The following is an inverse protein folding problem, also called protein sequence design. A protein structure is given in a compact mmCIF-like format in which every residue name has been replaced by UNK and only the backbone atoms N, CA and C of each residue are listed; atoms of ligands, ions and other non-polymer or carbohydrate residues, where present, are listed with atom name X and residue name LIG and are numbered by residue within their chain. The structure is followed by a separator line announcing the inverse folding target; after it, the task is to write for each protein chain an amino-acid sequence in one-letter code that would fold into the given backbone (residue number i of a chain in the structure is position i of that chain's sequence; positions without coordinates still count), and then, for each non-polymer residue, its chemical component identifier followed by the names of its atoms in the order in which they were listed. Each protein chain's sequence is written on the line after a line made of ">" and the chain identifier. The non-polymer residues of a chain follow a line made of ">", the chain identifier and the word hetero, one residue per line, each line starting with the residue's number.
data_IF_209980317331
#
_entry.id   IF_209980317331
#
_cell.length_a   1.000
_cell.length_b   1.000
_cell.length_c   1.000
_cell.angle_alpha   90.00
_cell.angle_beta   90.00
_cell.angle_gamma   90.00
#
_symmetry.space_group_name_H-M   'P 1'
#
loop_
_entity.id
_entity.type
_entity.pdbx_description
1 polymer ?
#
# COMPACT_ATOMS: atom_id res chain seq x y z
N UNK A 1 57.03 47.70 19.38
CA UNK A 1 55.93 47.28 17.99
C UNK A 1 54.47 46.75 18.04
N UNK A 2 53.66 46.43 18.00
CA UNK A 2 52.52 45.41 18.34
C UNK A 2 52.01 45.01 17.12
N UNK A 3 51.59 43.92 17.00
CA UNK A 3 50.86 43.07 16.67
C UNK A 3 49.99 42.49 16.47
N UNK A 4 48.67 42.70 16.16
CA UNK A 4 47.45 42.38 16.74
C UNK A 4 46.91 41.15 16.04
N UNK A 5 46.19 39.91 16.32
CA UNK A 5 46.00 38.97 16.15
C UNK A 5 44.56 38.99 16.54
N UNK A 6 44.08 39.16 14.98
CA UNK A 6 42.54 38.97 15.12
C UNK A 6 42.28 37.52 15.19
N UNK A 7 41.44 36.86 16.60
CA UNK A 7 40.50 35.87 16.62
C UNK A 7 39.44 36.16 15.78
N UNK A 8 39.19 34.84 14.29
CA UNK A 8 37.91 35.12 13.75
C UNK A 8 37.06 33.82 14.49
N UNK A 9 35.33 34.41 15.56
CA UNK A 9 35.30 33.65 15.95
C UNK A 9 34.18 32.25 14.59
N UNK A 10 34.54 31.29 14.98
CA UNK A 10 33.53 30.22 14.26
C UNK A 10 32.06 30.51 14.78
N UNK A 11 31.13 30.71 14.04
CA UNK A 11 29.73 30.88 14.06
C UNK A 11 29.74 29.38 14.22
N UNK A 12 29.20 28.68 15.33
CA UNK A 12 28.39 27.45 15.47
C UNK A 12 27.31 27.51 14.67
N UNK A 13 26.66 26.57 13.88
CA UNK A 13 25.90 26.29 13.07
C UNK A 13 24.81 25.54 14.54
N UNK A 14 24.03 26.15 14.52
CA UNK A 14 22.68 25.57 15.17
C UNK A 14 22.02 24.34 14.73
N UNK A 15 22.00 23.06 15.22
CA UNK A 15 21.16 21.96 14.55
C UNK A 15 19.94 22.48 14.06
N UNK A 16 19.47 21.48 13.02
CA UNK A 16 18.36 22.05 12.33
C UNK A 16 17.03 21.48 12.99
N UNK A 17 15.96 22.38 13.75
CA UNK A 17 14.69 21.69 14.38
C UNK A 17 14.18 20.76 13.07
N UNK A 18 13.95 19.62 13.62
CA UNK A 18 13.27 18.28 13.02
C UNK A 18 11.84 19.25 12.99
N UNK A 19 11.30 19.35 11.98
CA UNK A 19 9.80 19.58 12.00
C UNK A 19 8.92 18.90 12.25
N UNK A 20 8.21 18.91 13.07
CA UNK A 20 7.19 18.27 13.64
C UNK A 20 6.44 17.32 12.61
N UNK A 21 5.54 16.42 12.34
CA UNK A 21 5.17 15.61 11.58
C UNK A 21 3.76 16.38 11.58
N UNK A 22 2.67 16.37 11.03
CA UNK A 22 1.48 17.47 10.58
C UNK A 22 0.81 16.18 11.40
N UNK A 23 0.31 16.54 12.76
CA UNK A 23 -0.56 15.85 13.24
C UNK A 23 -2.10 15.69 12.71
N UNK A 24 -2.45 15.84 11.57
CA UNK A 24 -3.71 16.36 11.25
C UNK A 24 -4.60 14.79 10.73
N UNK A 25 -4.24 14.07 10.24
CA UNK A 25 -4.87 12.76 9.42
C UNK A 25 -5.38 11.72 10.77
N UNK A 26 -4.86 11.76 12.07
CA UNK A 26 -5.04 10.20 12.81
C UNK A 26 -6.81 10.24 13.07
N UNK A 27 -7.57 11.34 13.53
CA UNK A 27 -8.79 11.40 14.35
C UNK A 27 -9.80 11.15 13.46
N UNK A 28 -9.62 11.84 12.09
CA UNK A 28 -10.85 11.89 11.52
C UNK A 28 -11.46 10.36 10.91
N UNK A 29 -10.44 9.61 10.42
CA UNK A 29 -10.83 8.06 9.80
C UNK A 29 -11.64 7.72 11.36
N UNK A 30 -11.49 7.30 12.43
CA UNK A 30 -11.58 6.68 13.51
C UNK A 30 -13.33 7.08 13.77
N UNK A 31 -13.53 8.64 13.79
CA UNK A 31 -14.74 8.93 13.83
C UNK A 31 -15.73 8.87 12.38
N UNK A 32 -15.47 8.55 11.85
CA UNK A 32 -16.25 8.23 10.21
C UNK A 32 -16.76 6.98 10.59
N UNK A 33 -15.77 6.07 10.68
CA UNK A 33 -15.94 4.44 10.68
C UNK A 33 -16.81 4.52 12.14
N UNK A 34 -16.34 4.91 13.25
CA UNK A 34 -17.59 4.99 14.43
C UNK A 34 -18.55 5.39 14.08
N UNK A 35 -19.13 6.07 13.15
CA UNK A 35 -20.11 6.63 12.58
C UNK A 35 -20.88 5.47 11.80
N UNK A 36 -20.10 5.48 10.64
CA UNK A 36 -20.88 4.01 9.59
C UNK A 36 -21.10 3.00 10.63
N UNK A 37 -20.33 2.78 11.71
CA UNK A 37 -21.23 1.52 12.13
C UNK A 37 -22.20 2.09 12.92
N UNK A 38 -22.69 2.84 13.34
CA UNK A 38 -23.75 3.19 14.58
C UNK A 38 -24.94 3.68 13.31
N UNK A 39 -24.61 3.82 11.93
CA UNK A 39 -25.78 3.85 11.08
C UNK A 39 -26.37 3.11 10.58
N UNK A 40 -25.82 1.82 10.81
CA UNK A 40 -26.30 0.33 10.09
C UNK A 40 -26.73 0.51 9.02
N UNK A 41 -26.42 -0.38 7.86
CA UNK A 41 -26.57 0.00 6.74
C UNK A 41 -27.38 0.86 5.49
N UNK A 42 -26.63 2.21 5.59
CA UNK A 42 -27.21 3.15 4.65
C UNK A 42 -25.91 3.05 3.85
N UNK A 43 -25.98 2.42 2.65
CA UNK A 43 -24.77 2.22 1.57
C UNK A 43 -24.13 3.78 1.41
N UNK A 44 -25.14 4.96 1.12
CA UNK A 44 -24.50 6.26 1.14
C UNK A 44 -23.41 6.96 2.44
N UNK A 45 -23.93 6.38 3.38
CA UNK A 45 -22.84 6.38 4.73
C UNK A 45 -21.72 5.95 4.81
N UNK A 46 -21.97 4.34 4.12
CA UNK A 46 -20.73 3.58 4.23
C UNK A 46 -19.56 4.31 3.00
N UNK A 47 -20.11 4.86 1.81
CA UNK A 47 -19.28 5.59 0.94
C UNK A 47 -18.80 6.50 1.47
N UNK A 48 -19.06 7.24 2.34
CA UNK A 48 -18.58 8.92 3.12
C UNK A 48 -17.39 8.44 3.82
N UNK A 49 -17.29 6.82 4.34
CA UNK A 49 -16.29 6.43 4.79
C UNK A 49 -15.01 6.22 4.05
N UNK A 50 -15.10 6.34 2.94
CA UNK A 50 -14.34 5.73 1.93
C UNK A 50 -13.32 7.07 1.73
N UNK A 51 -11.93 7.64 1.98
CA UNK A 51 -10.99 8.50 1.62
C UNK A 51 -10.07 8.58 0.76
N UNK A 52 -9.81 6.71 0.45
CA UNK A 52 -9.06 6.88 -0.94
C UNK A 52 -9.52 5.68 -1.81
N UNK A 53 -9.21 6.13 -2.95
CA UNK A 53 -9.12 5.38 -4.08
C UNK A 53 -7.53 5.19 -4.82
N UNK A 54 -7.31 4.13 -4.89
CA UNK A 54 -6.02 3.58 -5.21
C UNK A 54 -6.17 2.74 -6.71
N UNK A 55 -5.72 2.83 -7.93
CA UNK A 55 -5.78 2.30 -9.16
C UNK A 55 -4.66 1.41 -9.34
N UNK A 56 -4.36 -0.04 -9.43
CA UNK A 56 -3.27 -0.63 -9.51
C UNK A 56 -2.99 -1.80 -10.69
N UNK A 57 -2.35 -1.47 -11.56
CA UNK A 57 -1.71 -2.49 -12.44
C UNK A 57 -0.49 -3.42 -12.19
N UNK A 58 -1.04 -4.68 -12.66
CA UNK A 58 0.32 -5.72 -12.35
C UNK A 58 0.59 -5.67 -13.81
N UNK A 59 2.31 -5.83 -13.29
CA UNK A 59 3.14 -6.05 -14.58
C UNK A 59 4.14 -7.23 -14.45
N UNK A 60 3.99 -7.62 -15.30
CA UNK A 60 5.01 -9.16 -16.20
C UNK A 60 6.24 -8.87 -15.30
N UNK A 61 6.70 -9.70 -14.61
CA UNK A 61 8.30 -10.26 -14.16
C UNK A 61 9.01 -10.37 -15.49
N UNK A 62 8.90 -10.59 -16.90
CA UNK A 62 9.75 -10.88 -17.95
C UNK A 62 9.70 -9.28 -18.56
N UNK A 63 9.65 -8.18 -18.06
CA UNK A 63 9.47 -7.01 -18.38
C UNK A 63 10.65 -6.19 -17.53
N UNK A 64 10.66 -6.75 -16.69
CA UNK A 64 11.76 -6.31 -15.51
C UNK A 64 13.09 -7.00 -15.73
N UNK A 65 14.60 -6.34 -16.16
CA UNK A 65 15.68 -6.81 -16.28
C UNK A 65 16.77 -6.90 -14.95
N UNK A 66 18.32 -6.85 -15.38
CA UNK A 66 18.92 -6.50 -14.71
C UNK A 66 19.17 -4.45 -14.71
N UNK A 67 17.97 -3.98 -15.66
CA UNK A 67 18.13 -2.86 -15.51
C UNK A 67 17.70 -2.23 -15.07
N UNK A 68 16.65 -2.59 -13.62
CA UNK A 68 15.78 -2.68 -13.30
C UNK A 68 14.81 -0.69 -13.36
N UNK A 69 15.89 0.02 -12.57
CA UNK A 69 15.88 1.77 -12.86
C UNK A 69 15.22 1.89 -14.26
N UNK A 70 15.65 1.90 -15.20
CA UNK A 70 15.85 1.86 -16.27
C UNK A 70 14.23 1.73 -17.10
N UNK A 71 14.06 0.26 -17.15
CA UNK A 71 12.57 -0.47 -17.12
C UNK A 71 11.84 0.60 -16.70
N UNK A 72 11.60 0.69 -15.37
CA UNK A 72 10.76 1.69 -14.18
C UNK A 72 10.24 2.64 -15.10
N UNK A 73 11.96 3.28 -15.69
CA UNK A 73 11.58 4.92 -16.18
C UNK A 73 11.07 4.98 -17.97
N UNK A 74 11.26 4.00 -18.25
CA UNK A 74 10.67 3.19 -19.63
C UNK A 74 9.01 3.11 -19.36
N UNK A 75 8.56 2.57 -18.37
CA UNK A 75 7.36 2.00 -17.75
C UNK A 75 6.59 3.56 -17.72
N UNK A 76 7.12 4.40 -17.09
CA UNK A 76 6.75 5.78 -16.98
C UNK A 76 6.75 6.59 -17.97
N UNK A 77 7.35 6.73 -18.75
CA UNK A 77 7.03 7.15 -19.74
C UNK A 77 6.34 6.87 -20.69
N UNK A 78 6.16 5.85 -21.10
CA UNK A 78 4.66 5.73 -21.81
C UNK A 78 3.12 5.90 -20.76
N UNK A 79 3.41 5.87 -19.13
CA UNK A 79 2.35 6.44 -19.01
C UNK A 79 2.44 8.01 -18.53
N UNK A 80 3.12 8.99 -19.00
CA UNK A 80 2.97 10.04 -19.14
C UNK A 80 2.85 10.79 -20.52
N UNK A 81 3.52 9.80 -21.36
CA UNK A 81 2.78 10.10 -22.93
C UNK A 81 0.99 9.64 -22.88
N UNK A 82 0.60 8.48 -22.16
CA UNK A 82 -1.00 8.42 -22.22
C UNK A 82 -1.43 9.22 -21.17
N UNK A 83 -0.81 9.76 -20.18
CA UNK A 83 -1.64 10.75 -19.46
C UNK A 83 -1.75 12.47 -19.97
N UNK A 84 -0.62 12.40 -21.13
CA UNK A 84 -0.75 13.69 -22.06
C UNK A 84 -1.59 13.70 -22.82
N UNK A 85 -2.07 12.63 -23.57
CA UNK A 85 -3.25 12.57 -24.20
C UNK A 85 -4.35 12.68 -23.76
N UNK A 86 -4.48 12.69 -22.41
CA UNK A 86 -5.70 13.18 -21.39
C UNK A 86 -5.86 14.24 -21.35
N UNK A 87 -4.94 15.11 -21.47
CA UNK A 87 -4.88 16.24 -20.72
C UNK A 87 -4.52 16.18 -19.52
N UNK A 88 -3.90 15.04 -18.71
CA UNK A 88 -3.48 14.83 -17.13
C UNK A 88 -2.13 15.35 -17.09
N UNK A 89 -2.17 16.43 -16.06
CA UNK A 89 -0.69 17.13 -15.60
C UNK A 89 -0.48 16.15 -14.95
N UNK A 90 1.30 16.10 -15.44
CA UNK A 90 1.98 15.28 -14.77
C UNK A 90 3.53 16.13 -13.86
N UNK A 91 3.15 15.77 -12.40
CA UNK A 91 4.21 16.43 -11.67
C UNK A 91 4.88 15.58 -11.18
N UNK A 92 6.79 15.79 -11.28
CA UNK A 92 7.77 15.02 -10.73
C UNK A 92 7.63 14.87 -9.11
N UNK A 93 8.11 13.36 -8.99
CA UNK A 93 8.64 13.21 -7.48
C UNK A 93 9.25 14.11 -6.98
N UNK A 94 9.67 14.54 -5.98
CA UNK A 94 10.32 14.79 -5.16
C UNK A 94 11.73 13.86 -5.06
N UNK A 95 11.51 12.88 -4.87
CA UNK A 95 12.62 11.30 -4.90
C UNK A 95 12.22 10.34 -5.27
N UNK A 96 12.04 11.29 -7.14
CA UNK A 96 12.30 10.61 -8.03
C UNK A 96 13.58 9.34 -8.45
N UNK A 97 14.54 9.58 -7.70
CA UNK A 97 16.17 8.90 -8.57
C UNK A 97 16.23 7.55 -7.07
N UNK A 98 16.05 7.62 -5.80
CA UNK A 98 16.09 6.69 -4.91
C UNK A 98 15.27 5.52 -4.82
N UNK A 99 15.13 4.30 -5.53
CA UNK A 99 14.06 3.48 -4.58
C UNK A 99 14.21 3.17 -3.14
N UNK A 100 13.17 2.75 -2.25
CA UNK A 100 12.93 2.60 -1.04
C UNK A 100 13.11 0.83 -1.11
N UNK A 101 13.74 0.31 -0.50
CA UNK A 101 14.04 -1.10 -0.03
C UNK A 101 13.16 -1.38 1.28
N UNK A 102 12.63 -2.62 0.89
CA UNK A 102 11.97 -3.32 2.16
C UNK A 102 11.63 -4.97 2.01
N UNK A 103 11.87 -5.58 3.55
CA UNK A 103 11.45 -6.95 3.15
C UNK A 103 9.83 -6.93 3.62
N UNK A 104 9.07 -7.97 2.83
CA UNK A 104 7.50 -7.91 3.03
C UNK A 104 7.39 -9.96 3.83
N UNK A 105 6.49 -9.77 4.55
CA UNK A 105 6.63 -11.05 5.18
C UNK A 105 4.60 -10.91 5.40
N UNK A 106 4.17 -12.19 4.53
CA UNK A 106 2.34 -12.61 5.03
C UNK A 106 2.61 -13.53 6.10
N UNK A 107 2.13 -13.15 7.39
CA UNK A 107 1.84 -14.31 8.32
C UNK A 107 0.40 -14.90 8.04
N UNK A 108 0.44 -16.52 8.26
CA UNK A 108 -1.16 -16.77 8.79
C UNK A 108 -1.06 -18.45 9.48
N UNK A 109 -2.11 -18.35 9.63
CA UNK A 109 -2.42 -20.10 10.19
C UNK A 109 -1.56 -20.90 9.52
N UNK A 110 -1.67 -22.28 9.40
CA UNK A 110 -1.07 -23.20 8.45
C UNK A 110 -1.84 -23.39 7.69
N UNK A 111 -3.69 -23.74 7.97
CA UNK A 111 -4.45 -23.54 7.47
C UNK A 111 -4.93 -22.24 6.27
N UNK A 112 -4.21 -20.98 6.47
CA UNK A 112 -4.79 -20.01 6.12
C UNK A 112 -5.94 -19.52 5.95
N UNK A 113 -6.43 -19.26 7.71
CA UNK A 113 -7.55 -18.70 8.35
C UNK A 113 -7.85 -17.71 8.25
N UNK A 114 -6.38 -16.82 7.88
CA UNK A 114 -6.53 -15.28 7.88
C UNK A 114 -7.02 -14.82 6.56
N UNK A 115 -5.86 -15.63 5.25
CA UNK A 115 -6.09 -14.76 3.77
C UNK A 115 -7.91 -15.94 3.31
N UNK A 116 -8.10 -17.31 3.74
CA UNK A 116 -9.43 -17.35 3.49
C UNK A 116 -10.67 -16.80 3.90
N UNK A 117 -10.39 -15.87 5.10
CA UNK A 117 -11.31 -14.63 5.63
C UNK A 117 -11.53 -13.89 5.33
N UNK A 118 -10.10 -12.97 4.09
CA UNK A 118 -10.35 -11.95 3.72
C UNK A 118 -9.16 -10.95 4.37
N UNK A 119 -8.78 -11.85 5.30
CA UNK A 119 -7.55 -10.68 5.50
C UNK A 119 -6.25 -11.23 5.51
N UNK A 120 -5.80 -10.45 6.13
CA UNK A 120 -4.17 -10.04 5.42
C UNK A 120 -3.05 -9.39 6.56
N UNK A 121 -2.43 -10.48 7.44
CA UNK A 121 -1.65 -10.49 8.58
C UNK A 121 -0.09 -9.89 7.75
N UNK A 122 0.43 -8.42 7.50
CA UNK A 122 1.88 -8.28 7.26
C UNK A 122 2.30 -7.86 7.80
N UNK A 123 3.85 -7.96 7.52
CA UNK A 123 5.00 -7.67 8.21
C UNK A 123 5.81 -7.32 7.13
N UNK A 124 6.30 -5.62 7.58
CA UNK A 124 7.24 -4.94 6.69
C UNK A 124 8.32 -4.39 7.06
N UNK A 125 9.31 -4.67 6.69
CA UNK A 125 10.86 -4.20 7.40
C UNK A 125 11.50 -3.31 6.41
N UNK A 126 11.64 -1.92 6.61
CA UNK A 126 12.23 -0.94 5.36
C UNK A 126 14.11 -0.51 5.76
N UNK A 127 14.75 -1.07 4.80
CA UNK A 127 15.74 -0.93 4.42
C UNK A 127 16.77 0.16 4.82
N UNK A 128 17.60 0.70 5.91
CA UNK A 128 18.12 1.55 5.78
C UNK A 128 19.75 2.00 5.38
N UNK A 129 20.04 2.01 4.67
CA UNK A 129 21.40 1.78 4.04
C UNK A 129 20.92 0.74 3.28
N UNK A 130 22.26 0.00 3.21
CA UNK A 130 22.08 -1.72 2.94
C UNK A 130 21.26 -2.56 3.73
N UNK A 131 20.76 -2.52 4.81
CA UNK A 131 20.40 -3.34 5.82
C UNK A 131 18.58 -2.98 6.15
N UNK A 132 18.45 -4.53 6.50
CA UNK A 132 17.24 -4.14 7.26
C UNK A 132 17.05 -3.17 8.68
N UNK A 133 16.33 -2.56 8.89
CA UNK A 133 16.03 -1.86 9.93
C UNK A 133 15.63 -2.72 11.50
N UNK A 134 15.72 -2.28 12.36
CA UNK A 134 15.48 -3.12 13.55
C UNK A 134 14.43 -2.66 13.62
N UNK A 135 13.30 -1.64 13.46
CA UNK A 135 11.74 -1.57 13.35
C UNK A 135 11.40 -2.10 12.12
N UNK A 136 10.06 -2.88 12.47
CA UNK A 136 9.25 -3.26 11.46
C UNK A 136 7.84 -2.53 11.29
N UNK A 137 6.86 -2.42 10.48
CA UNK A 137 5.53 -1.82 10.58
C UNK A 137 4.67 -3.55 10.27
N UNK A 138 3.48 -3.37 11.22
CA UNK A 138 2.89 -4.26 11.53
C UNK A 138 1.58 -4.00 10.49
N UNK A 139 0.80 -4.75 9.70
CA UNK A 139 -0.70 -4.68 9.27
C UNK A 139 -1.41 -5.29 9.00
N UNK A 140 -2.60 -5.16 9.54
CA UNK A 140 -3.72 -5.64 9.63
C UNK A 140 -4.52 -5.46 8.63
N UNK A 141 -5.07 -6.02 7.46
CA UNK A 141 -5.63 -5.70 6.50
C UNK A 141 -7.06 -6.29 6.14
N UNK A 142 -8.20 -6.20 5.96
CA UNK A 142 -9.56 -6.61 5.18
C UNK A 142 -9.41 -6.83 3.88
N UNK A 143 -10.13 -7.12 3.10
CA UNK A 143 -10.29 -6.96 1.30
C UNK A 143 -11.71 -8.16 1.35
N UNK A 144 -12.24 -7.37 0.33
CA UNK A 144 -13.73 -8.02 -0.39
C UNK A 144 -14.62 -7.09 -0.91
N UNK A 145 -15.05 -7.59 -1.87
CA UNK A 145 -15.68 -7.10 -2.94
C UNK A 145 -16.92 -6.54 -1.94
N UNK A 146 -17.76 -6.64 -0.57
CA UNK A 146 -18.33 -5.80 -0.02
C UNK A 146 -18.31 -4.96 0.74
N UNK A 147 -18.34 -3.86 0.09
CA UNK A 147 -18.49 -2.66 0.68
C UNK A 147 -18.72 -2.85 2.33
N UNK A 148 -20.20 -3.02 2.33
CA UNK A 148 -20.47 -2.88 3.92
C UNK A 148 -20.09 -4.08 4.88
N UNK A 149 -19.43 -5.24 4.18
CA UNK A 149 -18.90 -6.02 4.94
C UNK A 149 -17.28 -5.41 5.33
N UNK A 150 -16.30 -4.86 4.58
CA UNK A 150 -15.50 -3.86 4.42
C UNK A 150 -15.54 -2.83 5.97
N UNK A 151 -16.69 -2.00 5.54
CA UNK A 151 -16.82 -1.54 6.63
C UNK A 151 -16.93 -1.60 7.83
N UNK A 152 -17.94 -2.61 8.49
CA UNK A 152 -18.00 -3.05 9.52
C UNK A 152 -16.91 -3.63 10.08
N UNK A 153 -15.98 -4.54 9.27
CA UNK A 153 -15.03 -4.99 10.40
C UNK A 153 -13.54 -3.95 11.03
N UNK A 154 -13.51 -4.46 12.10
CA UNK A 154 -12.47 -3.83 13.26
C UNK A 154 -11.43 -4.07 12.93
N UNK A 155 -10.78 -2.85 12.60
CA UNK A 155 -9.34 -3.14 11.99
C UNK A 155 -8.30 -2.76 13.14
N UNK A 156 -8.81 -1.75 14.09
CA UNK A 156 -8.38 -1.04 15.33
C UNK A 156 -7.89 -2.06 16.19
N UNK A 157 -6.32 -1.60 16.99
CA UNK A 157 -5.78 -2.11 17.87
C UNK A 157 -6.11 -1.84 19.21
N UNK A 158 -6.04 -2.72 19.85
CA UNK A 158 -7.10 -2.82 21.23
C UNK A 158 -5.58 -2.54 22.46
N UNK A 159 -4.47 -2.31 22.16
CA UNK A 159 -3.31 -2.41 23.03
C UNK A 159 -2.76 -0.92 22.96
N UNK A 160 -3.57 0.00 22.96
CA UNK A 160 -3.06 1.32 22.62
C UNK A 160 -2.49 1.62 21.83
N UNK A 161 -1.73 0.87 20.85
CA UNK A 161 -0.64 1.04 20.19
C UNK A 161 -1.61 2.05 18.88
N UNK A 162 -0.52 3.10 18.57
CA UNK A 162 -1.12 4.08 17.51
C UNK A 162 -0.75 3.31 15.94
N UNK A 163 -2.20 3.33 15.51
CA UNK A 163 -2.69 2.48 14.27
C UNK A 163 -3.03 3.73 13.60
N UNK A 164 -2.67 3.54 11.93
CA UNK A 164 -3.07 4.34 11.11
C UNK A 164 -3.85 3.57 10.11
N UNK A 165 -5.28 4.01 10.89
CA UNK A 165 -6.66 2.86 9.76
C UNK A 165 -7.08 3.98 8.36
N UNK A 166 -7.06 3.18 7.73
CA UNK A 166 -7.55 3.61 5.95
C UNK A 166 -8.65 2.57 5.46
N UNK A 167 -9.62 3.46 4.97
CA UNK A 167 -10.91 2.80 4.29
C UNK A 167 -10.40 2.89 3.00
N UNK A 168 -10.25 1.67 1.95
CA UNK A 168 -9.82 2.51 0.71
C UNK A 168 -10.88 1.52 -0.45
N UNK A 169 -10.82 2.27 -1.88
CA UNK A 169 -11.58 1.60 -2.86
C UNK A 169 -10.52 0.94 -4.01
N UNK A 170 -10.33 0.25 -4.10
CA UNK A 170 -9.10 -0.51 -4.76
C UNK A 170 -9.59 -0.73 -6.29
N UNK A 171 -9.11 -0.32 -7.07
CA UNK A 171 -9.52 -0.65 -8.27
C UNK A 171 -8.37 -1.39 -9.25
N UNK A 172 -8.68 -2.95 -9.30
CA UNK A 172 -7.54 -3.94 -9.80
C UNK A 172 -8.52 -4.46 -11.41
N UNK A 173 -7.65 -4.97 -12.19
CA UNK A 173 -7.60 -5.26 -13.65
C UNK A 173 -9.10 -6.22 -13.16
N UNK A 174 -9.35 -6.58 -14.29
CA UNK A 174 -10.57 -7.51 -14.35
C UNK A 174 -9.82 -8.87 -14.87
N UNK A 175 -9.78 -9.96 -14.47
CA UNK A 175 -8.68 -11.21 -14.68
C UNK A 175 -8.39 -12.07 -16.18
N UNK A 176 -9.30 -11.59 -16.69
CA UNK A 176 -9.79 -12.58 -18.11
C UNK A 176 -9.46 -11.32 -19.35
N UNK A 177 -9.44 -9.83 -19.10
CA UNK A 177 -9.34 -8.72 -20.25
C UNK A 177 -8.65 -7.50 -19.87
N UNK A 178 -8.20 -6.92 -20.86
CA UNK A 178 -7.66 -5.60 -20.96
C UNK A 178 -8.36 -4.69 -21.11
N UNK A 179 -8.31 -3.56 -20.28
CA UNK A 179 -9.41 -2.83 -20.28
C UNK A 179 -10.58 -2.39 -19.49
N UNK A 180 -10.81 -3.55 -18.70
CA UNK A 180 -12.12 -4.09 -17.61
C UNK A 180 -11.12 -3.36 -16.40
N UNK A 181 -12.37 -3.18 -15.53
CA UNK A 181 -11.48 -2.59 -13.93
C UNK A 181 -12.89 -3.44 -12.86
N UNK A 182 -12.17 -3.90 -11.67
CA UNK A 182 -13.47 -4.23 -10.82
C UNK A 182 -12.99 -3.30 -9.23
N UNK A 183 -13.45 -3.23 -8.58
CA UNK A 183 -13.60 -2.29 -7.31
C UNK A 183 -13.50 -3.54 -6.17
N UNK A 184 -12.82 -3.42 -5.42
CA UNK A 184 -12.98 -3.74 -3.85
C UNK A 184 -12.47 -2.77 -2.68
N UNK A 185 -12.65 -3.50 -1.51
CA UNK A 185 -12.69 -2.19 -0.48
C UNK A 185 -11.92 -2.90 0.36
N UNK A 186 -11.09 -2.64 0.95
CA UNK A 186 -9.92 -2.55 2.11
C UNK A 186 -10.19 -1.58 2.71
N UNK A 187 -9.96 -2.26 4.32
CA UNK A 187 -10.02 -1.89 5.74
C UNK A 187 -8.61 -2.19 6.23
N UNK A 188 -7.80 -1.41 6.56
CA UNK A 188 -6.56 -1.02 6.94
C UNK A 188 -6.38 -0.36 8.11
N UNK A 189 -5.44 -1.51 8.72
CA UNK A 189 -4.61 -0.58 10.19
C UNK A 189 -3.17 -0.96 9.95
N UNK A 190 -2.43 0.14 10.15
CA UNK A 190 -0.85 -0.01 10.22
C UNK A 190 -0.06 0.24 11.36
N UNK A 191 0.23 -0.30 12.05
CA UNK A 191 1.37 0.28 13.21
C UNK A 191 2.47 -0.09 13.05
N UNK A 192 3.46 1.11 13.52
CA UNK A 192 4.57 1.68 12.33
C UNK A 192 5.48 1.48 13.84
N UNK A 193 6.69 1.31 13.85
CA UNK A 193 8.05 1.49 14.28
C UNK A 193 7.70 0.48 15.65
N UNK A 194 7.38 -0.80 15.23
CA UNK A 194 7.26 -1.74 15.83
C UNK A 194 8.97 -2.27 16.09
N UNK A 195 9.14 -2.50 17.56
CA UNK A 195 10.50 -3.00 18.19
C UNK A 195 10.29 -4.33 18.75
N UNK A 196 9.20 -4.74 19.11
CA UNK A 196 8.97 -5.78 20.20
C UNK A 196 9.19 -7.05 18.88
N UNK A 197 9.40 -8.28 19.60
CA UNK A 197 9.18 -9.56 18.72
C UNK A 197 7.68 -9.73 17.97
N UNK A 198 7.93 -10.23 16.96
CA UNK A 198 6.56 -10.38 16.40
C UNK A 198 6.44 -12.01 17.12
N UNK A 199 4.64 -11.70 17.51
CA UNK A 199 4.27 -12.86 17.94
C UNK A 199 4.38 -13.95 16.87
N UNK A 200 3.93 -15.56 17.97
CA UNK A 200 3.86 -16.45 17.42
C UNK A 200 2.66 -17.22 16.87
N UNK A 201 1.81 -16.84 17.75
CA UNK A 201 0.38 -17.38 18.10
C UNK A 201 -0.80 -16.58 17.34
N UNK A 202 -2.05 -17.38 17.02
CA UNK A 202 -3.03 -16.60 16.68
C UNK A 202 -3.31 -15.36 18.38
N UNK A 203 -3.34 -16.29 19.26
CA UNK A 203 -2.80 -15.41 20.39
C UNK A 203 -2.67 -13.93 20.75
N UNK A 204 -1.43 -13.99 20.29
CA UNK A 204 -0.61 -13.15 19.89
C UNK A 204 -0.82 -11.83 19.40
N UNK A 205 -1.71 -12.07 18.26
CA UNK A 205 -2.16 -11.14 17.17
C UNK A 205 -3.76 -10.78 17.49
N UNK A 206 -4.59 -11.47 18.14
CA UNK A 206 -6.28 -11.58 18.65
C UNK A 206 -5.71 -10.52 20.15
N UNK A 207 -4.67 -10.49 20.47
CA UNK A 207 -4.80 -9.37 21.55
C UNK A 207 -4.69 -7.87 21.11
N UNK A 208 -3.66 -7.74 19.93
CA UNK A 208 -3.67 -6.73 19.54
C UNK A 208 -4.95 -6.09 18.25
N UNK A 209 -5.22 -7.40 17.78
CA UNK A 209 -6.26 -7.05 16.68
C UNK A 209 -7.38 -7.98 16.98
N UNK A 210 -8.36 -7.42 18.14
CA UNK A 210 -9.56 -8.36 18.71
C UNK A 210 -10.46 -9.04 17.44
N UNK A 211 -10.99 -8.61 16.74
CA UNK A 211 -11.76 -8.84 15.38
C UNK A 211 -11.06 -10.15 14.65
N UNK A 212 -9.90 -10.79 15.15
CA UNK A 212 -9.16 -11.84 14.87
C UNK A 212 -9.99 -13.16 15.64
N UNK A 213 -10.71 -12.82 16.58
CA UNK A 213 -10.81 -14.05 17.63
C UNK A 213 -12.23 -14.40 17.00
N UNK A 214 -13.24 -13.50 16.04
CA UNK A 214 -14.34 -14.39 15.48
C UNK A 214 -13.78 -15.17 14.37
N UNK A 215 -12.92 -15.57 13.77
CA UNK A 215 -12.19 -15.71 12.68
C UNK A 215 -12.01 -17.88 13.17
N UNK A 216 -11.75 -18.46 14.52
CA UNK A 216 -12.29 -19.67 15.07
C UNK A 216 -10.96 -20.35 15.40
N UNK A 217 -9.53 -20.39 14.98
CA UNK A 217 -8.77 -20.47 15.52
C UNK A 217 -8.05 -20.45 17.00
N UNK A 218 -7.88 -20.98 17.91
CA UNK A 218 -7.74 -21.28 19.03
C UNK A 218 -6.36 -20.27 19.19
N UNK A 219 -6.22 -19.84 20.34
CA UNK A 219 -5.10 -19.09 21.04
C UNK A 219 -3.33 -19.72 20.61
N UNK A 220 -4.10 -20.67 20.69
CA UNK A 220 -2.10 -21.72 20.45
C UNK A 220 -1.97 -21.95 19.44
N UNK A 221 -2.80 -21.49 18.40
CA UNK A 221 -2.61 -21.52 16.89
C UNK A 221 -1.32 -20.87 16.30
N UNK A 222 -0.40 -21.98 15.63
CA UNK A 222 0.95 -21.19 15.54
C UNK A 222 0.28 -19.76 14.04
N UNK A 223 1.53 -19.46 14.20
CA UNK A 223 1.54 -17.91 13.22
C UNK A 223 2.75 -18.23 12.69
N UNK A 224 2.71 -18.25 11.38
CA UNK A 224 3.58 -18.41 10.66
C UNK A 224 4.12 -18.06 9.39
N UNK A 225 5.56 -17.54 9.13
CA UNK A 225 5.14 -16.79 7.39
C UNK A 225 4.55 -17.62 5.88
N UNK A 226 3.42 -17.30 5.76
CA UNK A 226 3.02 -18.09 4.33
C UNK A 226 3.98 -18.34 3.52
N UNK A 227 4.93 -18.24 3.26
CA UNK A 227 6.22 -18.27 2.20
C UNK A 227 7.28 -18.10 3.19
N UNK A 228 8.69 -19.45 2.46
CA UNK A 228 9.41 -19.76 3.11
C UNK A 228 10.34 -18.97 2.98
N UNK A 229 10.37 -17.61 2.02
CA UNK A 229 11.12 -16.44 2.09
C UNK A 229 10.71 -15.37 2.08
N UNK A 230 10.73 -14.31 2.85
CA UNK A 230 10.58 -12.94 2.31
C UNK A 230 10.26 -12.37 1.23
N UNK A 231 9.32 -11.88 0.30
CA UNK A 231 10.21 -10.76 -0.65
C UNK A 231 10.75 -9.77 -0.15
N UNK A 232 11.55 -8.73 -1.44
CA UNK A 232 11.52 -7.92 -1.00
C UNK A 232 11.47 -6.82 -2.36
N UNK A 233 11.08 -5.93 -1.90
CA UNK A 233 9.80 -4.69 -2.48
C UNK A 233 10.91 -3.77 -2.64
N UNK A 234 11.39 -2.97 -4.34
CA UNK A 234 11.93 -2.44 -4.48
C UNK A 234 10.80 -1.28 -5.01
N UNK A 235 10.69 0.24 -3.90
CA UNK A 235 9.56 1.03 -4.21
C UNK A 235 10.16 2.21 -5.02
N UNK A 236 9.51 2.54 -5.94
CA UNK A 236 9.80 3.85 -6.68
C UNK A 236 9.01 4.49 -6.24
N UNK A 237 8.89 6.51 -5.85
CA UNK A 237 8.22 7.19 -6.03
C UNK A 237 7.87 7.92 -7.18
N UNK A 238 7.25 7.70 -8.15
CA UNK A 238 7.25 8.57 -9.63
C UNK A 238 6.89 9.31 -9.76
N UNK A 239 5.61 10.31 -8.67
CA UNK A 239 5.44 11.76 -8.58
C UNK A 239 4.03 11.54 -8.66
N UNK A 240 3.06 12.72 -9.00
CA UNK A 240 1.87 12.77 -9.10
C UNK A 240 1.15 13.13 -10.09
N UNK A 241 -0.04 12.82 -10.36
CA UNK A 241 -1.20 12.84 -11.53
C UNK A 241 -2.33 13.62 -10.79
N UNK A 242 -2.31 14.94 -11.85
CA UNK A 242 -3.00 15.80 -11.53
C UNK A 242 -4.56 15.65 -12.61
N UNK A 243 -5.58 15.09 -11.82
CA UNK A 243 -6.99 15.19 -12.11
C UNK A 243 -7.87 16.65 -11.87
N UNK A 244 -7.72 17.55 -12.91
CA UNK A 244 -8.04 18.51 -12.71
C UNK A 244 -9.52 18.89 -12.06
N UNK A 245 -9.50 19.59 -10.69
CA UNK A 245 -10.51 19.74 -9.75
C UNK A 245 -10.64 18.36 -8.67
N UNK A 246 -9.39 17.86 -8.38
CA UNK A 246 -9.27 16.91 -7.64
C UNK A 246 -8.05 17.22 -6.68
N UNK A 247 -7.38 16.57 -5.52
CA UNK A 247 -6.14 17.27 -5.74
C UNK A 247 -5.42 15.62 -6.00
N UNK A 248 -4.29 15.93 -6.53
CA UNK A 248 -3.13 14.94 -6.85
C UNK A 248 -3.07 13.61 -6.45
N UNK A 249 -3.18 12.87 -7.25
CA UNK A 249 -3.07 11.54 -7.10
C UNK A 249 -1.59 11.01 -7.10
N UNK A 250 -0.88 10.55 -5.79
CA UNK A 250 0.26 9.78 -5.67
C UNK A 250 0.33 8.50 -6.53
N UNK A 251 1.52 8.73 -7.14
CA UNK A 251 2.06 7.48 -8.31
C UNK A 251 3.11 6.88 -7.17
N UNK A 252 3.21 5.71 -7.85
CA UNK A 252 4.57 4.68 -7.24
C UNK A 252 4.70 3.59 -8.41
N UNK A 253 5.50 2.72 -8.34
CA UNK A 253 5.75 1.38 -8.71
C UNK A 253 6.61 0.67 -7.58
N UNK A 254 5.80 -0.40 -7.56
CA UNK A 254 6.59 -1.42 -6.41
C UNK A 254 6.88 -2.84 -7.33
N UNK A 255 8.24 -2.76 -7.62
CA UNK A 255 8.75 -3.97 -7.65
C UNK A 255 9.04 -5.16 -6.71
N UNK A 256 8.66 -6.80 -6.82
CA UNK A 256 9.30 -7.57 -5.94
C UNK A 256 9.77 -8.69 -6.49
N UNK A 257 11.03 -8.84 -5.95
CA UNK A 257 11.78 -9.39 -6.29
C UNK A 257 12.27 -10.56 -5.03
N UNK A 258 12.90 -12.20 -5.63
CA UNK A 258 13.30 -12.96 -4.25
C UNK A 258 14.79 -12.29 -4.12
N UNK A 259 14.95 -12.12 -2.83
CA UNK A 259 15.85 -11.09 -2.42
C UNK A 259 17.45 -12.02 -2.37
N UNK A 260 17.18 -13.13 -2.33
CA UNK A 260 18.60 -14.28 -2.87
C UNK A 260 19.07 -13.98 -4.30
N UNK A 261 18.39 -14.47 -4.92
CA UNK A 261 18.53 -14.44 -6.27
C UNK A 261 18.37 -13.36 -7.56
N UNK A 262 18.07 -12.21 -6.80
CA UNK A 262 17.19 -10.75 -6.85
C UNK A 262 16.44 -11.02 -8.76
N UNK A 263 15.75 -12.73 -8.57
CA UNK A 263 15.11 -12.42 -9.78
C UNK A 263 13.27 -11.91 -9.35
N UNK A 264 12.82 -11.17 -10.52
CA UNK A 264 12.04 -10.52 -10.69
C UNK A 264 10.86 -11.43 -10.52
N UNK A 265 9.76 -11.11 -9.42
CA UNK A 265 8.57 -12.03 -9.18
C UNK A 265 7.06 -11.02 -9.86
N UNK A 266 6.98 -9.74 -9.93
CA UNK A 266 6.02 -8.78 -10.50
C UNK A 266 6.30 -7.33 -10.09
N UNK A 267 6.05 -6.77 -11.04
CA UNK A 267 5.90 -5.07 -10.59
C UNK A 267 4.31 -5.08 -10.71
N UNK A 268 4.05 -3.52 -9.76
CA UNK A 268 2.68 -2.92 -9.60
C UNK A 268 3.06 -1.56 -9.82
N UNK A 269 2.32 -0.86 -10.96
CA UNK A 269 1.99 0.63 -10.99
C UNK A 269 0.81 0.92 -10.00
N UNK A 270 0.93 1.70 -9.21
CA UNK A 270 -0.25 2.29 -8.65
C UNK A 270 -0.56 3.81 -8.70
N UNK A 271 -1.66 3.99 -8.80
CA UNK A 271 -1.79 5.77 -8.53
C UNK A 271 -2.98 5.67 -7.61
N UNK A 272 -3.03 6.66 -6.10
CA UNK A 272 -3.77 6.73 -5.04
C UNK A 272 -4.26 8.45 -5.03
N UNK A 273 -5.78 8.43 -5.15
CA UNK A 273 -5.91 9.67 -4.43
C UNK A 273 -6.25 9.68 -2.92
N UNK A 274 -6.38 11.00 -2.44
CA UNK A 274 -7.48 11.17 -1.53
C UNK A 274 -8.08 11.99 -1.33
N UNK A 275 -9.74 12.31 -1.02
CA UNK A 275 -10.54 12.75 -0.85
C UNK A 275 -11.01 13.04 0.72
N UNK A 276 -11.94 14.28 0.89
CA UNK A 276 -12.52 14.04 2.34
C UNK A 276 -14.01 13.25 2.37
N UNK A 277 -14.24 13.42 1.10
CA UNK A 277 -15.80 13.25 1.19
C UNK A 277 -16.33 12.43 -0.52
N UNK A 278 -16.85 11.11 -0.40
CA UNK A 278 -17.13 10.51 -1.84
C UNK A 278 -18.18 10.42 -2.36
N UNK A 279 -18.93 11.15 -1.83
CA UNK A 279 -20.49 11.50 -2.54
C UNK A 279 -20.04 13.24 -3.15
N UNK A 280 -19.38 13.78 -2.68
CA UNK A 280 -18.85 14.97 -2.88
C UNK A 280 -17.87 15.05 -4.23
N UNK A 281 -17.40 13.68 -4.48
CA UNK A 281 -16.05 13.60 -5.20
C UNK A 281 -16.87 14.20 -6.39
N UNK A 282 -15.89 15.40 -7.47
CA UNK A 282 -16.46 15.89 -8.48
C UNK A 282 -16.23 14.59 -9.78
N UNK A 283 -17.56 14.85 -10.53
CA UNK A 283 -17.16 13.28 -11.28
C UNK A 283 -16.12 13.64 -12.19
N UNK A 284 -15.74 14.53 -12.84
CA UNK A 284 -14.64 15.41 -13.76
C UNK A 284 -13.20 14.06 -13.43
N UNK A 285 -12.70 14.25 -12.42
CA UNK A 285 -11.40 13.22 -11.90
C UNK A 285 -11.77 12.54 -11.75
N UNK A 286 -13.13 11.97 -11.24
CA UNK A 286 -13.45 10.16 -11.67
C UNK A 286 -13.00 9.87 -12.62
N UNK A 287 -13.88 10.60 -13.34
CA UNK A 287 -14.20 9.85 -14.76
C UNK A 287 -12.57 9.79 -15.47
N UNK A 288 -11.98 10.99 -15.19
CA UNK A 288 -10.58 10.93 -15.84
C UNK A 288 -9.77 9.99 -15.16
N UNK A 289 -9.64 10.26 -14.26
CA UNK A 289 -8.85 8.85 -13.32
C UNK A 289 -8.81 7.08 -14.21
N UNK A 290 -10.60 7.07 -14.14
CA UNK A 290 -10.70 5.75 -14.88
C UNK A 290 -10.29 5.80 -16.13
N UNK A 291 -10.56 6.72 -16.64
CA UNK A 291 -10.18 6.52 -18.15
C UNK A 291 -8.68 6.50 -18.74
N UNK A 292 -7.87 6.90 -17.65
CA UNK A 292 -6.62 7.11 -17.69
C UNK A 292 -6.01 5.35 -17.51
N UNK A 293 -7.00 4.44 -16.25
CA UNK A 293 -6.56 3.47 -16.11
C UNK A 293 -6.79 2.44 -17.09
N UNK A 294 -8.25 2.62 -17.77
CA UNK A 294 -8.23 1.70 -19.01
C UNK A 294 -7.17 2.17 -20.25
N UNK A 295 -6.93 3.06 -20.17
CA UNK A 295 -6.49 3.80 -21.32
C UNK A 295 -4.87 2.75 -20.81
N UNK A 296 -3.96 2.79 -19.86
CA UNK A 296 -3.04 2.78 -19.84
C UNK A 296 -3.05 0.93 -19.80
N UNK A 297 -3.90 0.18 -19.59
CA UNK A 297 -3.75 -1.20 -19.25
C UNK A 297 -3.78 -1.77 -21.16
N UNK A 298 -4.68 -0.76 -22.55
CA UNK A 298 -4.32 -0.97 -23.54
C UNK A 298 -2.86 -0.96 -24.04
N UNK A 299 -2.66 0.43 -23.57
CA UNK A 299 -1.42 1.07 -24.34
C UNK A 299 -0.21 0.29 -23.88
N UNK A 300 0.03 -0.26 -22.54
CA UNK A 300 0.69 -1.15 -22.07
C UNK A 300 0.68 -2.61 -21.61
N UNK A 301 -0.39 -2.83 -22.40
CA UNK A 301 -0.65 -4.22 -22.47
C UNK A 301 0.20 -5.43 -22.23
N UNK A 302 1.55 -5.38 -23.07
CA UNK A 302 2.47 -6.18 -23.63
C UNK A 302 3.08 -6.39 -21.87
N UNK A 303 3.11 -5.40 -21.20
CA UNK A 303 3.72 -5.19 -19.58
C UNK A 303 2.90 -5.74 -18.60
N UNK A 304 1.46 -6.09 -18.65
CA UNK A 304 0.26 -5.98 -18.14
C UNK A 304 -0.04 -7.79 -17.57
N UNK A 305 -0.03 -7.85 -16.61
CA UNK A 305 -0.02 -9.38 -15.76
C UNK A 305 -1.52 -9.35 -15.49
N UNK A 306 -2.23 -10.37 -15.70
CA UNK A 306 -3.39 -10.80 -16.01
C UNK A 306 -3.84 -12.13 -14.48
N UNK A 307 -4.81 -11.81 -14.11
CA UNK A 307 -5.34 -13.52 -13.87
C UNK A 307 -5.00 -13.49 -11.89
N UNK A 308 -4.06 -12.69 -11.63
CA UNK A 308 -3.39 -12.83 -10.23
C UNK A 308 -3.14 -11.47 -9.39
N UNK A 309 -2.65 -11.44 -8.14
CA UNK A 309 -2.51 -10.31 -7.36
C UNK A 309 -1.18 -10.48 -6.79
N UNK A 310 -0.60 -9.67 -6.26
CA UNK A 310 1.02 -9.83 -5.19
C UNK A 310 0.54 -10.58 -4.37
N UNK A 311 -0.96 -10.37 -3.68
CA UNK A 311 -0.75 -11.65 -2.34
C UNK A 311 -0.99 -12.79 -2.71
N UNK A 312 -1.86 -12.83 -3.92
CA UNK A 312 -2.04 -14.68 -4.28
C UNK A 312 -0.34 -14.84 -4.72
N UNK A 313 -0.01 -14.19 -5.64
CA UNK A 313 1.56 -15.04 -5.77
C UNK A 313 2.12 -14.89 -4.51
N UNK A 314 2.14 -14.18 -3.67
CA UNK A 314 2.80 -14.21 -2.60
C UNK A 314 2.42 -16.05 -1.89
N UNK A 315 1.59 -15.87 -1.48
CA UNK A 315 0.79 -17.61 -1.09
C UNK A 315 1.29 -19.02 -2.02
N UNK A 316 1.29 -18.18 -3.19
CA UNK A 316 1.44 -19.52 -4.32
C UNK A 316 3.01 -19.94 -3.88
N UNK A 317 3.76 -18.43 -3.50
CA UNK A 317 5.31 -19.53 -3.21
C UNK A 317 5.45 -20.08 -2.48
N UNK A 318 4.72 -20.02 -1.57
CA UNK A 318 4.62 -21.29 -0.18
C UNK A 318 3.43 -22.78 -0.60
N UNK A 319 4.13 -22.61 -1.86
CA UNK A 319 3.33 -24.20 -2.20
C UNK A 319 1.94 -24.65 -2.26
N UNK A 320 1.06 -23.73 -2.27
CA UNK A 320 -0.35 -23.56 -1.94
C UNK A 320 -0.86 -23.12 -2.94
N UNK A 321 -1.42 -23.13 -4.23
CA UNK A 321 -2.03 -22.18 -4.44
C UNK A 321 -3.73 -22.01 -4.08
N UNK A 322 -3.93 -20.60 -3.97
CA UNK A 322 -5.19 -20.58 -2.94
C UNK A 322 -6.11 -20.20 -4.15
N UNK A 323 -7.24 -21.15 -4.40
CA UNK A 323 -8.21 -20.47 -5.19
C UNK A 323 -8.60 -18.95 -5.05
N UNK A 324 -8.61 -17.86 -5.79
CA UNK A 324 -9.03 -16.38 -5.17
C UNK A 324 -9.88 -16.45 -4.10
N UNK A 325 -9.73 -16.04 -3.13
CA UNK A 325 -10.20 -15.42 -2.14
C UNK A 325 -11.23 -14.09 -2.68
N UNK A 326 -11.12 -13.41 -3.90
CA UNK A 326 -10.95 -12.20 -4.50
C UNK A 326 -12.18 -11.90 -5.67
#
# INVERSE_FOLDING_TARGET
>A
MADAKKLQRSRGRKPAKAQPATEAEAPAGRAHLARARKLGHDLDDIYEALHYREFKILLKAADFGEALDLEVRDYWKLVRRVAGELLINVRRGKREREPHYRDIVFLDTPEFDLYRNGYMLRVRRPYVGAKPARTYELTLKFRGSDIGRAAQVDVNPDDGSPGRVKFKEEILLVSSELGGMRSIFSHTCQLREQTEPIGTTFGDFTRIFPSLSALGPKPTTPIAPAAPVPVQEVLYDLGELGFRGAKTAKVNMAVWRDPQSEKILIGEFAYETHFKHYGRLNPVPKLRSERLYRLLQRETGAWVELGTTKTALYYALGGKPLAHAE
#
